data_IF_750655214924
#
_entry.id   IF_750655214924
#
_cell.length_a   1.000
_cell.length_b   1.000
_cell.length_c   1.000
_cell.angle_alpha   90.00
_cell.angle_beta   90.00
_cell.angle_gamma   90.00
#
_symmetry.space_group_name_H-M   'P 1'
#
loop_
_entity.id
_entity.type
_entity.pdbx_description
1 polymer ?
#
# COMPACT_ATOMS: atom_id res chain seq x y z
N UNK A 1 12.77 8.89 -38.96
CA UNK A 1 13.63 9.03 -37.85
C UNK A 1 12.99 9.84 -36.89
N UNK A 2 12.70 10.90 -36.46
CA UNK A 2 11.73 11.60 -35.67
C UNK A 2 11.39 9.88 -34.48
N UNK A 3 10.60 9.43 -35.21
CA UNK A 3 10.08 8.08 -34.18
C UNK A 3 11.57 7.82 -34.06
N UNK A 4 12.10 7.07 -34.46
CA UNK A 4 13.22 6.30 -34.15
C UNK A 4 13.61 6.86 -33.01
N UNK A 5 14.36 8.09 -33.54
CA UNK A 5 14.75 8.88 -32.31
C UNK A 5 13.90 9.14 -30.40
N UNK A 6 12.41 9.33 -31.14
CA UNK A 6 11.49 8.98 -30.25
C UNK A 6 11.19 7.81 -29.04
N UNK A 7 11.56 6.96 -30.05
CA UNK A 7 11.88 5.16 -29.46
C UNK A 7 12.79 5.34 -28.74
N UNK A 8 14.03 5.42 -28.86
CA UNK A 8 14.92 5.34 -28.20
C UNK A 8 14.89 5.69 -26.82
N UNK A 9 14.65 7.52 -27.05
CA UNK A 9 14.09 8.48 -25.92
C UNK A 9 13.35 7.83 -25.07
N UNK A 10 12.19 7.03 -25.16
CA UNK A 10 11.46 6.99 -24.63
C UNK A 10 11.45 5.51 -24.22
N UNK A 11 12.21 5.02 -25.04
CA UNK A 11 12.24 3.35 -24.78
C UNK A 11 13.24 2.95 -23.92
N UNK A 12 14.28 3.78 -23.41
CA UNK A 12 15.54 3.32 -22.99
C UNK A 12 14.54 2.31 -21.61
N UNK A 13 15.17 1.13 -21.65
CA UNK A 13 14.26 0.00 -21.46
C UNK A 13 14.85 0.29 -19.30
N UNK A 14 16.24 0.49 -19.55
CA UNK A 14 16.67 0.46 -18.02
C UNK A 14 16.10 1.28 -17.17
N UNK A 15 15.58 2.63 -18.06
CA UNK A 15 15.33 3.82 -16.96
C UNK A 15 13.65 3.60 -16.77
N UNK A 16 12.74 2.67 -17.61
CA UNK A 16 11.87 2.58 -17.40
C UNK A 16 11.65 1.45 -16.54
N UNK A 17 12.65 0.11 -16.55
CA UNK A 17 12.49 -0.74 -15.61
C UNK A 17 12.80 -0.23 -14.18
N UNK A 18 13.97 1.04 -13.86
CA UNK A 18 13.72 1.51 -12.55
C UNK A 18 12.69 2.39 -11.90
N UNK A 19 11.77 2.91 -12.85
CA UNK A 19 11.01 3.39 -12.63
C UNK A 19 9.85 2.81 -12.21
N UNK A 20 9.89 1.61 -12.73
CA UNK A 20 8.66 0.46 -12.59
C UNK A 20 8.94 -0.13 -11.21
N UNK A 21 10.55 -0.16 -10.73
CA UNK A 21 11.02 -1.01 -9.67
C UNK A 21 11.05 -0.18 -8.93
N UNK A 22 11.07 1.26 -8.70
CA UNK A 22 10.74 1.82 -7.75
C UNK A 22 9.17 1.79 -7.20
N UNK A 23 8.46 2.04 -7.79
CA UNK A 23 7.01 2.18 -7.72
C UNK A 23 6.49 0.90 -7.09
N UNK A 24 7.48 -0.27 -7.55
CA UNK A 24 6.56 -1.75 -6.67
C UNK A 24 7.18 -2.06 -5.13
N UNK A 25 8.30 -1.16 -5.19
CA UNK A 25 9.27 -1.42 -4.04
C UNK A 25 8.16 0.01 -3.31
N UNK A 26 7.85 0.86 -3.45
CA UNK A 26 6.91 1.80 -3.04
C UNK A 26 5.47 1.06 -2.26
N UNK A 27 5.30 0.46 -3.24
CA UNK A 27 3.56 -0.21 -3.07
C UNK A 27 3.81 -1.50 -1.82
N UNK A 28 5.43 -2.37 -2.25
CA UNK A 28 5.11 -3.09 -0.97
C UNK A 28 5.48 -2.38 0.13
N UNK A 29 6.29 -1.95 0.23
CA UNK A 29 7.28 -1.06 1.43
C UNK A 29 5.93 -0.48 2.30
N UNK A 30 4.81 0.09 1.88
CA UNK A 30 3.63 0.23 2.47
C UNK A 30 2.70 -0.28 3.05
N UNK A 31 2.65 -1.90 2.18
CA UNK A 31 1.71 -3.11 2.59
C UNK A 31 2.86 -3.35 3.80
N UNK A 32 4.02 -3.59 3.96
CA UNK A 32 4.98 -4.20 4.50
C UNK A 32 4.73 -3.52 6.01
N UNK A 33 4.58 -1.95 6.09
CA UNK A 33 4.33 -1.26 7.16
C UNK A 33 3.34 -1.24 7.77
N UNK A 34 2.35 -1.06 7.09
CA UNK A 34 0.88 -1.76 7.36
C UNK A 34 0.92 -3.33 8.06
N UNK A 35 1.21 -4.29 7.62
CA UNK A 35 1.15 -5.85 8.32
C UNK A 35 2.39 -5.90 9.12
N UNK A 36 3.02 -4.97 9.73
CA UNK A 36 3.97 -5.24 10.74
C UNK A 36 3.16 -5.11 11.66
N UNK A 37 2.38 -4.14 12.48
CA UNK A 37 1.45 -4.15 12.87
C UNK A 37 0.59 -5.14 13.34
N UNK A 38 0.55 -5.42 14.81
CA UNK A 38 0.07 -6.93 15.67
C UNK A 38 -1.15 -6.41 15.19
N UNK A 39 -2.10 -7.37 14.97
CA UNK A 39 -3.31 -7.52 14.78
C UNK A 39 -4.10 -7.32 13.40
N UNK A 40 -3.01 -6.81 12.27
CA UNK A 40 -3.29 -6.78 11.09
C UNK A 40 -3.55 -7.90 10.17
N UNK A 41 -4.47 -8.30 9.85
CA UNK A 41 -4.43 -9.80 8.80
C UNK A 41 -4.19 -9.51 7.63
N UNK A 42 -4.34 -8.19 6.67
CA UNK A 42 -3.39 -7.74 5.32
C UNK A 42 -3.76 -6.45 5.18
N UNK A 43 -3.39 -6.19 3.89
CA UNK A 43 -2.80 -5.10 3.75
C UNK A 43 -3.16 -4.74 2.30
N UNK A 44 -3.82 -3.55 1.87
CA UNK A 44 -3.11 -3.54 -0.25
C UNK A 44 -3.31 -1.78 -0.26
N UNK A 45 -2.39 -2.22 -0.83
CA UNK A 45 -1.91 -0.65 -1.35
C UNK A 45 -2.72 -0.44 -2.35
N UNK A 46 -3.22 0.71 -3.10
CA UNK A 46 -4.60 1.12 -3.52
C UNK A 46 -4.11 2.12 -4.32
N UNK A 47 -4.91 2.95 -5.25
CA UNK A 47 -4.07 3.88 -5.86
C UNK A 47 -3.13 4.28 -6.10
N UNK A 48 -2.51 3.40 -6.90
CA UNK A 48 -0.77 3.99 -7.33
C UNK A 48 0.02 4.10 -5.50
N UNK A 49 -0.53 3.83 -4.51
CA UNK A 49 0.18 4.23 -3.73
C UNK A 49 0.04 5.00 -2.96
N UNK A 50 -1.48 5.77 -3.32
CA UNK A 50 -1.97 7.07 -2.52
C UNK A 50 -2.92 6.42 -1.39
N UNK A 51 -3.41 5.32 -1.47
CA UNK A 51 -4.05 4.90 -0.37
C UNK A 51 -3.75 3.04 0.10
N UNK A 52 -3.40 3.37 1.72
CA UNK A 52 -3.33 1.87 2.03
C UNK A 52 -4.70 1.16 2.78
N UNK A 53 -4.93 -0.04 2.13
CA UNK A 53 -6.50 -0.32 2.99
C UNK A 53 -5.52 -1.50 4.08
N UNK A 54 -6.40 -1.67 5.13
CA UNK A 54 -5.76 -2.53 6.41
C UNK A 54 -6.56 -2.72 6.70
N UNK A 55 -6.97 -4.36 6.85
CA UNK A 55 -8.04 -5.29 7.15
C UNK A 55 -7.25 -6.01 8.64
N UNK A 56 -8.41 -5.84 9.38
CA UNK A 56 -8.08 -6.39 11.00
C UNK A 56 -9.29 -7.14 11.50
N UNK A 57 -8.68 -7.86 12.23
CA UNK A 57 -9.59 -8.95 12.78
C UNK A 57 -10.67 -8.18 13.87
N UNK A 58 -11.86 -7.84 13.79
CA UNK A 58 -12.69 -7.39 14.66
C UNK A 58 -12.79 -7.91 15.61
N UNK A 59 -12.63 -9.55 15.93
CA UNK A 59 -12.44 -9.95 17.58
C UNK A 59 -11.82 -9.87 18.11
N UNK A 60 -10.55 -9.19 17.89
CA UNK A 60 -9.24 -8.65 18.30
C UNK A 60 -8.62 -7.28 18.37
N UNK A 61 -9.71 -6.84 17.50
CA UNK A 61 -9.43 -4.81 17.70
C UNK A 61 -10.71 -4.65 17.93
N UNK A 62 -11.03 -3.43 18.86
CA UNK A 62 -11.81 -3.05 18.87
C UNK A 62 -11.78 -1.31 18.27
N UNK A 63 -13.47 -0.74 18.23
CA UNK A 63 -12.89 0.72 17.33
C UNK A 63 -11.86 1.40 17.88
N UNK A 64 -11.23 1.34 19.51
CA UNK A 64 -10.38 2.32 19.78
C UNK A 64 -9.14 1.79 19.19
N UNK A 65 -8.82 0.65 19.41
CA UNK A 65 -7.37 0.27 18.94
C UNK A 65 -7.23 0.36 17.14
N UNK A 66 -8.65 -0.02 16.63
CA UNK A 66 -8.12 0.50 15.07
C UNK A 66 -8.37 1.65 14.50
N UNK A 67 -8.74 2.64 15.60
CA UNK A 67 -8.25 4.02 15.29
C UNK A 67 -6.68 4.78 15.91
N UNK A 68 -6.69 3.84 16.60
CA UNK A 68 -5.14 4.42 17.09
C UNK A 68 -3.99 3.38 16.14
N UNK A 69 -4.08 2.52 15.73
CA UNK A 69 -3.92 1.54 14.67
C UNK A 69 -3.39 2.36 13.32
N UNK A 70 -4.55 2.80 13.28
CA UNK A 70 -4.99 3.84 11.90
C UNK A 70 -3.68 5.28 11.68
N UNK A 71 -3.67 5.66 13.09
CA UNK A 71 -3.07 6.73 13.10
C UNK A 71 -1.56 6.24 13.48
N UNK A 72 -1.17 5.42 14.17
CA UNK A 72 -0.20 4.86 14.02
C UNK A 72 0.49 4.49 12.78
N UNK A 73 0.03 3.91 12.03
CA UNK A 73 0.31 2.93 10.67
C UNK A 73 0.34 4.43 9.95
N UNK A 74 -0.33 5.53 9.78
CA UNK A 74 0.17 6.72 9.09
C UNK A 74 1.53 7.75 9.69
N UNK A 75 1.48 7.45 10.79
CA UNK A 75 2.78 8.51 11.59
C UNK A 75 3.85 7.62 10.84
N UNK A 76 4.05 6.05 10.81
CA UNK A 76 4.79 5.20 10.40
C UNK A 76 5.21 5.31 8.82
N UNK A 77 4.44 5.29 8.09
CA UNK A 77 4.50 5.79 6.58
C UNK A 77 5.02 7.28 6.61
N UNK A 78 4.72 8.06 7.30
CA UNK A 78 5.29 9.36 7.15
C UNK A 78 6.78 9.49 7.36
N UNK A 79 7.66 8.87 8.26
CA UNK A 79 8.56 8.83 8.71
C UNK A 79 9.19 7.97 7.89
N UNK A 80 9.18 6.68 7.31
CA UNK A 80 10.04 5.71 6.36
C UNK A 80 9.81 6.05 5.07
N UNK A 81 9.03 7.07 4.35
CA UNK A 81 8.75 7.13 3.17
C UNK A 81 8.84 8.14 2.67
N UNK A 82 9.37 8.82 1.65
CA UNK A 82 9.56 10.19 1.31
C UNK A 82 8.91 10.64 0.07
N UNK A 83 8.04 10.68 0.00
CA UNK A 83 7.93 11.37 -1.80
C UNK A 83 6.62 12.01 -1.49
N UNK A 84 6.13 12.92 -2.11
CA UNK A 84 5.67 13.96 -2.45
C UNK A 84 3.58 13.32 -2.04
N UNK A 85 3.13 13.81 -1.61
CA UNK A 85 1.85 13.96 -1.81
C UNK A 85 0.87 12.79 -0.28
N UNK A 86 0.02 12.67 -0.27
CA UNK A 86 -0.52 12.18 0.51
C UNK A 86 -1.08 10.93 0.72
N UNK A 87 -0.67 10.31 1.71
CA UNK A 87 -1.09 9.00 1.95
C UNK A 87 -2.35 8.65 3.08
N UNK A 88 -3.08 7.89 2.38
CA UNK A 88 -4.54 7.56 3.41
C UNK A 88 -4.82 6.28 3.62
N UNK A 89 -4.51 6.38 5.09
CA UNK A 89 -4.31 4.98 5.66
C UNK A 89 -5.89 4.29 6.14
N UNK A 90 -6.87 3.81 5.69
CA UNK A 90 -8.15 3.15 5.89
C UNK A 90 -7.82 2.03 6.76
N UNK A 91 -8.42 1.59 8.14
CA UNK A 91 -8.27 0.53 8.54
C UNK A 91 -10.25 -0.17 8.54
N UNK A 92 -10.43 -1.12 8.20
CA UNK A 92 -11.51 -1.51 8.35
C UNK A 92 -11.35 -3.26 9.07
N UNK A 93 -12.40 -3.19 9.79
CA UNK A 93 -12.68 -4.15 10.69
C UNK A 93 -13.77 -5.29 9.84
N UNK A 94 -13.67 -5.89 9.81
CA UNK A 94 -14.42 -6.89 8.55
C UNK A 94 -14.78 -8.33 9.18
N UNK A 95 -16.42 -9.06 9.48
CA UNK A 95 -16.33 -10.30 9.72
C UNK A 95 -17.18 -10.72 8.48
N UNK A 96 -16.59 -11.79 7.83
CA UNK A 96 -16.49 -12.51 7.29
C UNK A 96 -17.09 -14.07 7.48
N UNK A 97 -18.11 -14.27 6.78
CA UNK A 97 -18.74 -15.61 7.10
C UNK A 97 -18.48 -16.54 5.51
N UNK A 98 -18.22 -17.47 5.55
CA UNK A 98 -17.86 -18.39 4.35
C UNK A 98 -18.40 -19.80 4.19
N UNK A 99 -19.13 -20.14 3.52
CA UNK A 99 -19.73 -21.54 3.21
C UNK A 99 -19.91 -21.78 1.86
N UNK A 100 -19.24 -23.35 1.42
CA UNK A 100 -18.93 -23.99 0.49
C UNK A 100 -20.22 -24.49 -0.07
N UNK A 101 -20.90 -24.07 -0.89
CA UNK A 101 -22.00 -24.80 -1.40
C UNK A 101 -21.18 -25.91 -2.84
N UNK A 102 -21.84 -27.33 -2.02
CA UNK A 102 -21.37 -28.31 -3.37
C UNK A 102 -22.61 -29.02 -4.16
#
# INVERSE_FOLDING_TARGET
>A
LVSATDAISAGRPGARRETLEKYIKRLEKLESIATSFSGVESAYAIQAGREVRVMVCPDKTNDKAAAKMCYDIAREIEGQLEYPGEVVVTVIRETRFVEHAK
#
